data_IF_523911193847
#
_entry.id   IF_523911193847
#
_cell.length_a   1.000
_cell.length_b   1.000
_cell.length_c   1.000
_cell.angle_alpha   90.00
_cell.angle_beta   90.00
_cell.angle_gamma   90.00
#
_symmetry.space_group_name_H-M   'P 1'
#
loop_
_entity.id
_entity.type
_entity.pdbx_description
1 polymer ?
#
# COMPACT_ATOMS: atom_id res chain seq x y z
N UNK A 1 -25.13 -1.74 2.81
CA UNK A 1 -23.47 -2.06 2.08
C UNK A 1 -23.53 -2.76 1.51
N UNK A 2 -24.32 -3.40 0.31
CA UNK A 2 -23.72 -3.86 -0.42
C UNK A 2 -23.94 -2.38 -1.72
N UNK A 3 -25.03 -2.03 -1.88
CA UNK A 3 -24.95 -0.53 -2.62
C UNK A 3 -23.54 0.84 -2.61
N UNK A 4 -23.46 0.61 -1.35
CA UNK A 4 -21.50 1.32 -1.29
C UNK A 4 -20.79 0.61 -1.45
N UNK A 5 -20.80 -0.55 -1.48
CA UNK A 5 -19.03 -1.19 -2.42
C UNK A 5 -19.82 -1.09 -3.80
N UNK A 6 -20.60 -0.56 -4.85
CA UNK A 6 -20.65 -0.21 -6.26
C UNK A 6 -19.89 1.62 -6.06
N UNK A 7 -20.58 1.93 -5.13
CA UNK A 7 -19.97 3.72 -5.07
C UNK A 7 -19.05 3.89 -5.94
N UNK A 8 -18.14 3.12 -5.90
CA UNK A 8 -16.68 3.60 -6.51
C UNK A 8 -16.76 3.97 -8.32
N UNK A 9 -17.63 2.52 -8.67
CA UNK A 9 -18.19 2.33 -10.43
C UNK A 9 -18.61 3.41 -11.18
N UNK A 10 -19.47 4.43 -9.88
CA UNK A 10 -20.44 5.31 -10.42
C UNK A 10 -20.12 6.99 -10.06
N UNK A 11 -19.29 6.70 -9.38
CA UNK A 11 -18.90 8.36 -8.87
C UNK A 11 -17.33 9.10 -9.17
N UNK A 12 -16.76 8.55 -9.67
CA UNK A 12 -15.06 8.83 -10.61
C UNK A 12 -15.46 10.82 -10.42
N UNK A 13 -14.54 11.12 -10.72
CA UNK A 13 -14.20 12.46 -10.25
C UNK A 13 -14.14 13.09 -12.35
N UNK A 14 -15.25 14.39 -12.32
CA UNK A 14 -15.17 14.65 -13.94
C UNK A 14 -14.38 15.74 -14.21
N UNK A 15 -14.38 16.23 -12.94
CA UNK A 15 -13.48 17.67 -13.36
C UNK A 15 -11.65 17.87 -12.81
N UNK A 16 -11.32 16.49 -12.92
CA UNK A 16 -10.51 16.34 -13.28
C UNK A 16 -9.47 16.45 -11.68
N UNK A 17 -9.71 16.55 -10.67
CA UNK A 17 -9.06 16.30 -9.69
C UNK A 17 -9.81 15.11 -8.57
N UNK A 18 -8.78 14.87 -7.76
CA UNK A 18 -8.65 13.58 -7.31
C UNK A 18 -9.59 13.98 -6.05
N UNK A 19 -10.86 13.41 -5.53
CA UNK A 19 -11.54 12.89 -4.84
C UNK A 19 -11.30 12.21 -3.84
N UNK A 20 -11.01 10.82 -4.72
CA UNK A 20 -11.04 9.46 -3.57
C UNK A 20 -10.02 8.66 -4.16
N UNK A 21 -9.63 7.87 -3.81
CA UNK A 21 -8.59 6.95 -4.49
C UNK A 21 -8.74 6.31 -5.84
N UNK A 22 -10.15 6.16 -5.97
CA UNK A 22 -10.97 5.91 -7.48
C UNK A 22 -10.29 6.57 -8.50
N UNK A 23 -10.24 8.43 -8.19
CA UNK A 23 -9.49 9.01 -9.17
C UNK A 23 -8.33 9.10 -9.56
N UNK A 24 -7.31 8.04 -9.27
CA UNK A 24 -6.07 7.84 -9.05
C UNK A 24 -5.46 7.54 -10.27
N UNK A 25 -4.03 7.62 -10.57
CA UNK A 25 -3.48 7.31 -11.90
C UNK A 25 -3.47 5.64 -11.49
N UNK A 26 -2.57 5.46 -10.65
CA UNK A 26 -2.68 3.81 -10.13
C UNK A 26 -3.65 3.14 -10.09
N UNK A 27 -4.60 3.57 -10.01
CA UNK A 27 -5.69 2.53 -10.49
C UNK A 27 -6.18 2.41 -11.71
N UNK A 28 -6.18 3.32 -12.45
CA UNK A 28 -6.66 3.94 -14.10
C UNK A 28 -5.58 2.77 -14.63
N UNK A 29 -4.40 2.32 -13.93
CA UNK A 29 -3.17 1.59 -14.46
C UNK A 29 -3.85 -0.33 -14.20
N UNK A 30 -4.19 -0.42 -13.07
CA UNK A 30 -4.90 -1.62 -12.21
C UNK A 30 -6.04 -2.02 -13.25
N UNK A 31 -6.58 -1.21 -13.49
CA UNK A 31 -8.57 -1.65 -14.32
C UNK A 31 -7.91 -1.52 -15.63
N UNK A 32 -7.47 -0.67 -16.38
CA UNK A 32 -6.22 -1.13 -18.01
C UNK A 32 -5.44 -2.30 -18.00
N UNK A 33 -4.85 -2.81 -17.04
CA UNK A 33 -4.35 -4.26 -16.47
C UNK A 33 -4.99 -5.25 -16.13
N UNK A 34 -5.80 -5.21 -15.78
CA UNK A 34 -6.69 -6.51 -15.48
C UNK A 34 -8.71 -6.32 -15.68
N UNK A 35 -8.71 -6.06 -17.14
CA UNK A 35 -10.30 -5.52 -17.30
C UNK A 35 -11.30 -6.70 -17.22
N UNK A 36 -10.98 -7.57 -17.04
CA UNK A 36 -12.08 -9.09 -16.87
C UNK A 36 -12.22 -8.71 -15.18
N UNK A 37 -11.23 -8.18 -14.26
CA UNK A 37 -11.10 -8.08 -13.02
C UNK A 37 -12.03 -6.30 -12.90
N UNK A 38 -12.02 -5.39 -13.15
CA UNK A 38 -12.29 -4.30 -13.08
C UNK A 38 -14.11 -4.32 -13.88
N UNK A 39 -14.45 -4.97 -14.70
CA UNK A 39 -15.95 -5.18 -15.12
C UNK A 39 -16.54 -5.58 -14.35
N UNK A 40 -16.10 -6.08 -13.00
CA UNK A 40 -17.04 -6.20 -11.72
C UNK A 40 -17.17 -5.74 -11.23
N UNK A 41 -18.24 -4.58 -10.44
CA UNK A 41 -17.78 -3.22 -9.84
C UNK A 41 -18.09 -4.01 -8.25
N UNK A 42 -18.49 -5.14 -8.14
CA UNK A 42 -18.33 -6.02 -6.63
C UNK A 42 -16.74 -6.36 -6.11
N UNK A 43 -15.97 -6.42 -7.04
CA UNK A 43 -14.57 -6.72 -6.65
C UNK A 43 -13.93 -6.06 -5.88
N UNK A 44 -13.71 -6.23 -4.67
CA UNK A 44 -12.68 -5.65 -4.19
C UNK A 44 -11.53 -4.63 -4.35
N UNK A 45 -11.13 -3.69 -3.84
CA UNK A 45 -10.14 -2.51 -4.18
C UNK A 45 -9.70 -2.32 -2.84
N UNK A 46 -8.41 -2.67 -2.62
CA UNK A 46 -7.93 -2.44 -1.24
C UNK A 46 -6.81 -1.94 -1.27
N UNK A 47 -6.77 -1.14 -0.19
CA UNK A 47 -5.25 -0.62 0.38
C UNK A 47 -4.69 -1.02 1.96
N UNK A 48 -3.60 -1.21 1.95
CA UNK A 48 -3.02 -1.80 3.21
C UNK A 48 -1.97 -1.15 3.79
N UNK A 49 -2.29 -0.29 5.15
CA UNK A 49 -1.67 0.87 5.92
C UNK A 49 -0.79 -0.11 6.90
N UNK A 50 0.40 0.01 7.26
CA UNK A 50 1.21 -0.37 8.37
C UNK A 50 2.29 0.60 8.93
N UNK A 51 2.67 0.99 10.06
CA UNK A 51 3.62 1.22 10.75
C UNK A 51 4.06 0.45 11.82
N UNK A 52 5.04 0.88 12.54
CA UNK A 52 5.35 0.97 14.04
C UNK A 52 4.62 2.13 15.04
N UNK A 53 4.04 1.73 15.98
CA UNK A 53 3.48 2.68 17.29
C UNK A 53 4.11 1.98 18.75
N UNK A 54 3.81 3.10 18.78
CA UNK A 54 4.34 3.08 20.55
C UNK A 54 2.94 3.53 21.15
N UNK A 55 1.93 2.74 22.01
CA UNK A 55 0.51 2.90 22.76
C UNK A 55 0.79 3.30 24.14
N UNK A 56 2.26 3.15 24.46
CA UNK A 56 2.28 4.28 25.44
C UNK A 56 3.28 5.40 25.42
N UNK A 57 3.01 6.28 25.76
CA UNK A 57 2.97 7.85 25.46
C UNK A 57 4.56 8.58 26.46
N UNK A 58 5.08 7.22 26.99
CA UNK A 58 6.36 6.92 27.16
C UNK A 58 7.66 7.59 26.20
N UNK A 59 8.39 7.88 26.45
CA UNK A 59 9.70 8.40 25.05
C UNK A 59 10.82 6.81 25.32
N UNK A 60 10.01 5.62 26.22
CA UNK A 60 10.09 4.65 26.53
C UNK A 60 9.93 3.52 25.13
N UNK A 61 11.35 2.87 24.60
CA UNK A 61 11.57 1.33 23.60
C UNK A 61 10.70 0.40 24.07
N UNK A 62 10.15 0.13 25.51
CA UNK A 62 9.44 -1.11 26.07
C UNK A 62 8.66 -1.99 25.43
N UNK A 63 7.70 -0.99 24.47
CA UNK A 63 6.75 -1.60 23.97
C UNK A 63 6.64 -0.92 22.47
N UNK A 64 6.47 -1.87 21.73
CA UNK A 64 5.61 -1.64 20.07
C UNK A 64 4.19 -2.31 19.84
N UNK A 65 3.86 -1.81 19.25
CA UNK A 65 2.64 -2.26 18.70
C UNK A 65 2.79 -1.83 16.80
N UNK A 66 2.32 -2.91 15.99
CA UNK A 66 2.54 -3.02 14.61
C UNK A 66 1.21 -3.02 13.96
N UNK A 67 0.19 -1.80 13.85
CA UNK A 67 -1.24 -2.03 13.29
C UNK A 67 -1.06 -2.56 11.76
N UNK A 68 -1.49 -3.44 11.76
CA UNK A 68 -1.88 -3.75 9.80
C UNK A 68 -3.24 -3.31 9.44
N UNK A 69 -3.49 -2.16 9.32
CA UNK A 69 -4.74 -1.54 8.26
C UNK A 69 -5.31 -2.02 7.25
N UNK A 70 -6.73 -2.50 6.86
CA UNK A 70 -6.68 -2.74 5.47
C UNK A 70 -8.05 -2.41 5.47
N UNK A 71 -7.94 -1.29 4.22
CA UNK A 71 -9.25 -0.31 3.47
C UNK A 71 -9.51 -0.34 2.20
N UNK A 72 -11.22 -1.06 2.94
CA UNK A 72 -11.86 -1.16 1.20
C UNK A 72 -11.89 0.52 0.47
N UNK A 73 -11.55 0.14 -1.04
CA UNK A 73 -11.46 1.49 -1.63
C UNK A 73 -12.69 1.38 -2.49
N UNK A 74 -13.68 0.38 -2.15
CA UNK A 74 -14.63 0.65 -3.04
C UNK A 74 -16.21 1.48 -2.38
N UNK A 75 -15.89 1.91 -1.00
CA UNK A 75 -16.53 2.43 -0.22
C UNK A 75 -16.37 4.12 -0.59
N UNK A 76 -17.84 4.65 -0.09
CA UNK A 76 -17.65 6.18 -0.22
C UNK A 76 -16.40 6.95 0.92
N UNK A 77 -15.95 8.01 0.27
CA UNK A 77 -14.56 8.52 1.24
C UNK A 77 -14.91 8.66 2.71
N UNK A 78 -16.72 9.25 2.78
CA UNK A 78 -17.25 9.30 4.46
C UNK A 78 -17.31 7.65 5.13
N UNK A 79 -17.31 6.58 4.21
CA UNK A 79 -17.29 5.67 4.66
C UNK A 79 -16.41 4.39 4.73
N UNK A 80 -15.44 4.79 3.65
CA UNK A 80 -13.95 4.29 3.86
C UNK A 80 -12.86 3.79 4.77
N UNK A 81 -12.78 5.36 5.07
CA UNK A 81 -12.17 5.40 6.67
C UNK A 81 -13.04 5.71 8.11
N UNK A 82 -14.40 5.17 8.19
CA UNK A 82 -14.26 4.50 9.51
C UNK A 82 -14.32 3.73 10.05
N UNK A 83 -13.62 3.99 11.22
CA UNK A 83 -13.48 2.72 12.35
C UNK A 83 -14.03 1.27 11.65
N UNK A 84 -15.60 1.30 11.55
CA UNK A 84 -16.53 0.31 11.19
C UNK A 84 -15.77 -0.59 10.06
N UNK A 85 -15.23 0.16 9.05
CA UNK A 85 -14.53 -0.26 7.74
C UNK A 85 -13.29 -0.16 7.95
N UNK A 86 -12.43 -0.62 8.25
CA UNK A 86 -11.42 -0.66 8.41
C UNK A 86 -11.11 -1.77 9.18
N UNK A 87 -10.54 -2.79 8.43
CA UNK A 87 -10.00 -4.69 9.22
C UNK A 87 -8.61 -3.97 9.52
N UNK A 88 -8.38 -3.87 10.91
CA UNK A 88 -6.92 -4.12 12.11
C UNK A 88 -6.66 -5.00 12.48
N UNK A 89 -5.43 -5.47 12.19
CA UNK A 89 -4.77 -6.01 13.02
C UNK A 89 -3.75 -5.73 13.81
N UNK A 90 -3.50 -6.07 15.22
CA UNK A 90 -2.08 -5.47 16.40
C UNK A 90 -1.79 -6.61 16.68
N UNK A 91 -0.34 -6.34 16.09
CA UNK A 91 1.53 -7.12 16.21
C UNK A 91 1.77 -6.59 17.43
N UNK A 92 1.37 -7.19 18.89
CA UNK A 92 1.71 -6.56 19.96
C UNK A 92 3.14 -7.59 19.90
N UNK A 93 4.18 -6.39 20.74
CA UNK A 93 5.81 -6.97 21.33
C UNK A 93 6.37 -6.04 21.95
N UNK A 94 7.38 -6.68 22.79
CA UNK A 94 8.75 -5.42 23.41
C UNK A 94 9.31 -4.90 22.16
N UNK A 95 9.63 -5.83 20.72
CA UNK A 95 10.27 -4.81 19.98
C UNK A 95 9.42 -5.01 18.34
N UNK A 96 9.96 -3.99 17.36
CA UNK A 96 9.01 -4.23 16.22
C UNK A 96 9.42 -5.61 15.79
N UNK A 97 8.16 -6.12 15.25
CA UNK A 97 8.78 -7.68 14.26
C UNK A 97 10.12 -7.50 13.55
N UNK A 98 9.86 -6.49 12.81
CA UNK A 98 11.34 -6.00 11.68
C UNK A 98 10.84 -7.29 10.64
N UNK A 99 11.59 -8.12 10.34
CA UNK A 99 12.11 -9.12 9.31
C UNK A 99 10.60 -10.19 9.48
N UNK A 100 10.45 -10.45 10.90
CA UNK A 100 9.19 -11.57 11.15
C UNK A 100 7.67 -11.13 10.89
N UNK A 101 7.63 -9.76 9.95
CA UNK A 101 6.41 -9.60 9.97
C UNK A 101 5.69 -10.26 9.03
N UNK A 102 6.52 -11.10 8.02
CA UNK A 102 6.09 -12.08 7.00
C UNK A 102 5.20 -12.89 7.62
N UNK A 103 5.59 -13.48 9.30
CA UNK A 103 4.97 -14.68 9.51
C UNK A 103 3.68 -14.17 10.15
N UNK A 104 3.27 -13.10 10.40
CA UNK A 104 1.98 -12.42 10.81
C UNK A 104 1.06 -12.36 9.53
N UNK A 105 1.81 -11.40 8.20
CA UNK A 105 1.33 -11.23 7.40
C UNK A 105 0.53 -13.01 6.60
N UNK A 106 1.36 -13.89 6.80
CA UNK A 106 0.68 -14.99 6.21
C UNK A 106 -0.66 -15.24 5.69
N UNK A 107 -1.25 -15.43 6.86
CA UNK A 107 -2.90 -15.39 6.39
C UNK A 107 -3.79 -14.60 5.61
N UNK A 108 -2.98 -13.38 6.13
CA UNK A 108 -3.56 -12.15 4.87
C UNK A 108 -3.12 -12.36 3.19
N UNK A 109 -1.49 -12.98 3.47
CA UNK A 109 -1.21 -13.05 1.89
C UNK A 109 -2.15 -14.26 1.19
N UNK A 110 -2.20 -15.40 2.07
CA UNK A 110 -3.11 -16.59 1.62
C UNK A 110 -4.45 -16.35 1.23
N UNK A 111 -5.05 -15.09 2.21
CA UNK A 111 -6.47 -14.72 1.22
C UNK A 111 -6.31 -14.06 0.08
N UNK A 112 -5.98 -13.23 0.21
CA UNK A 112 -5.10 -12.53 -0.73
C UNK A 112 -5.15 -13.07 -1.76
N UNK A 113 -4.38 -14.23 -2.05
CA UNK A 113 -4.20 -14.89 -3.11
C UNK A 113 -5.15 -15.83 -3.68
N UNK A 114 -5.77 -16.27 -2.52
CA UNK A 114 -7.37 -17.12 -3.03
C UNK A 114 -8.31 -16.18 -3.23
N UNK A 115 -8.71 -15.02 -2.79
CA UNK A 115 -9.53 -13.95 -3.93
C UNK A 115 -8.82 -13.37 -4.91
N UNK A 116 -7.96 -13.45 -5.21
CA UNK A 116 -7.43 -13.30 -6.80
C UNK A 116 -7.51 -14.57 -7.67
N UNK A 117 -6.74 -15.42 -7.33
CA UNK A 117 -6.68 -16.43 -8.19
C UNK A 117 -8.08 -17.70 -8.87
N UNK A 118 -8.78 -17.54 -7.16
CA UNK A 118 -10.28 -18.49 -7.07
C UNK A 118 -11.18 -17.22 -6.75
N UNK A 119 -11.37 -16.68 -6.14
CA UNK A 119 -12.37 -15.53 -5.61
C UNK A 119 -13.51 -16.88 -4.70
N UNK A 120 -14.38 -15.93 -4.22
CA UNK A 120 -15.39 -16.87 -3.59
C UNK A 120 -16.51 -16.08 -3.85
N UNK A 121 -17.59 -17.23 -3.89
CA UNK A 121 -18.86 -17.08 -3.93
C UNK A 121 -19.88 -16.65 -2.90
N UNK A 122 -20.40 -14.95 -3.56
CA UNK A 122 -20.81 -14.10 -2.69
C UNK A 122 -22.19 -14.03 -3.23
N UNK A 123 -23.49 -13.81 -2.02
CA UNK A 123 -24.84 -13.52 -2.08
C UNK A 123 -24.87 -11.95 -2.59
N UNK A 124 -25.22 -11.30 -3.29
CA UNK A 124 -25.64 -9.86 -3.78
C UNK A 124 -27.11 -9.70 -3.28
N UNK A 125 -27.27 -9.40 -2.21
CA UNK A 125 -28.67 -8.79 -1.57
C UNK A 125 -29.22 -7.66 -2.63
N UNK A 126 -28.79 -6.84 -3.86
CA UNK A 126 -29.00 -5.79 -4.51
C UNK A 126 -29.55 -6.38 -5.84
N UNK A 127 -28.84 -7.24 -6.35
CA UNK A 127 -29.53 -8.40 -7.80
C UNK A 127 -30.00 -9.53 -7.52
N UNK A 128 -29.83 -9.64 -5.97
CA UNK A 128 -30.24 -11.19 -5.63
C UNK A 128 -29.69 -12.13 -6.44
N UNK A 129 -28.11 -12.32 -6.49
CA UNK A 129 -27.84 -13.38 -7.05
C UNK A 129 -26.45 -13.54 -6.26
N UNK A 130 -25.52 -14.60 -6.77
CA UNK A 130 -24.44 -15.09 -5.96
C UNK A 130 -23.78 -14.95 -7.39
N UNK A 131 -22.45 -14.09 -7.11
CA UNK A 131 -21.54 -13.95 -8.05
C UNK A 131 -20.01 -13.90 -7.35
N UNK A 132 -18.86 -14.50 -7.69
CA UNK A 132 -17.81 -14.40 -7.86
C UNK A 132 -17.32 -13.67 -7.52
N UNK A 133 -16.57 -13.34 -6.00
CA UNK A 133 -16.35 -12.06 -5.42
C UNK A 133 -14.56 -12.55 -5.69
N UNK A 134 -13.77 -11.13 -6.20
CA UNK A 134 -12.68 -11.11 -6.27
C UNK A 134 -11.81 -9.68 -5.73
N UNK A 135 -10.69 -9.94 -5.32
CA UNK A 135 -10.00 -8.92 -4.16
C UNK A 135 -8.57 -8.59 -5.20
N UNK A 136 -8.71 -7.31 -4.79
CA UNK A 136 -7.20 -7.14 -5.06
C UNK A 136 -6.62 -5.62 -4.37
N UNK A 137 -5.23 -5.78 -3.54
CA UNK A 137 -4.42 -5.09 -3.28
C UNK A 137 -3.69 -4.20 -4.46
N UNK A 138 -4.08 -3.06 -3.82
CA UNK A 138 -3.63 -2.39 -4.70
C UNK A 138 -2.29 -1.31 -4.55
N UNK A 139 -2.11 -0.78 -3.04
CA UNK A 139 -1.03 -0.11 -3.11
C UNK A 139 -0.44 -0.53 -1.19
N UNK A 140 0.05 -0.32 -0.61
CA UNK A 140 0.97 -0.27 0.51
C UNK A 140 0.85 0.97 1.39
N UNK A 141 0.68 1.62 2.32
CA UNK A 141 0.82 2.92 2.81
C UNK A 141 2.18 2.66 3.87
N UNK A 142 3.33 2.74 4.05
CA UNK A 142 4.53 3.20 5.10
C UNK A 142 5.43 4.18 4.60
N UNK A 143 5.86 4.24 5.69
CA UNK A 143 7.23 4.55 6.03
C UNK A 143 8.58 3.90 5.21
N UNK A 144 9.96 4.31 5.45
CA UNK A 144 10.32 3.74 4.61
C UNK A 144 11.06 2.49 5.24
N UNK A 145 11.21 2.85 6.94
CA UNK A 145 11.41 1.46 7.67
C UNK A 145 10.48 0.28 7.07
N UNK A 146 9.09 0.44 7.07
CA UNK A 146 7.92 -0.35 7.89
C UNK A 146 8.00 -1.23 5.77
N UNK A 147 8.28 0.01 5.17
CA UNK A 147 8.29 -0.88 3.51
C UNK A 147 9.82 -1.53 3.41
N UNK A 148 10.96 -1.75 3.88
CA UNK A 148 11.80 -2.42 4.07
C UNK A 148 11.73 -3.72 4.77
N UNK A 149 10.44 -3.65 5.62
CA UNK A 149 10.27 -4.68 6.54
C UNK A 149 9.38 -6.03 5.64
N UNK A 150 8.43 -4.91 5.17
CA UNK A 150 7.11 -5.37 4.32
C UNK A 150 7.52 -6.31 3.17
N UNK A 151 8.52 -5.51 2.50
CA UNK A 151 8.77 -5.49 1.12
C UNK A 151 10.43 -6.65 0.86
N UNK A 152 10.68 -6.98 2.39
CA UNK A 152 12.30 -7.89 2.18
C UNK A 152 13.28 -7.00 1.58
N UNK A 153 13.37 -5.72 1.92
CA UNK A 153 14.01 -5.12 0.72
C UNK A 153 15.05 -4.10 2.09
N UNK A 154 16.27 -4.18 1.27
CA UNK A 154 17.00 -3.25 1.85
C UNK A 154 17.04 -1.51 1.81
N UNK A 155 16.78 -0.88 2.85
CA UNK A 155 16.10 0.40 2.92
C UNK A 155 17.38 1.69 3.32
N UNK A 156 18.97 0.96 3.75
CA UNK A 156 19.73 1.63 4.02
C UNK A 156 21.01 0.88 3.91
N UNK A 157 22.03 1.64 3.70
CA UNK A 157 23.22 1.36 3.26
C UNK A 157 23.51 1.89 1.57
N UNK A 158 24.42 1.06 1.08
CA UNK A 158 24.83 1.33 -0.04
C UNK A 158 23.75 0.96 -1.38
N UNK A 159 22.32 -0.04 -1.03
CA UNK A 159 21.26 0.00 -1.77
C UNK A 159 20.23 0.51 -1.08
N UNK A 160 20.26 1.56 -0.32
CA UNK A 160 19.20 1.79 0.78
C UNK A 160 17.73 2.10 -0.64
N UNK A 161 18.16 2.56 -1.46
CA UNK A 161 16.83 2.54 -2.12
C UNK A 161 15.66 1.37 -2.99
N UNK A 162 14.56 1.27 -2.80
CA UNK A 162 13.87 0.32 -2.32
C UNK A 162 13.60 0.08 -4.86
N UNK A 163 13.55 1.20 -5.18
CA UNK A 163 13.29 1.35 -6.50
C UNK A 163 14.75 1.19 -7.42
N UNK A 164 15.85 1.40 -7.02
CA UNK A 164 16.88 1.72 -7.61
C UNK A 164 17.70 0.00 -7.46
N UNK A 165 18.04 -0.68 -6.40
CA UNK A 165 18.26 -1.72 -5.65
C UNK A 165 19.83 -1.47 -5.77
N UNK A 166 20.22 -2.52 -6.24
CA UNK A 166 21.50 -2.43 -6.46
C UNK A 166 22.03 -1.24 -7.68
N UNK A 167 21.06 -0.79 -8.54
CA UNK A 167 21.37 0.33 -8.80
C UNK A 167 21.63 1.88 -8.46
N UNK A 168 21.29 1.58 -7.15
CA UNK A 168 21.16 2.91 -6.35
C UNK A 168 22.77 3.68 -6.48
N UNK A 169 22.71 5.28 -6.46
CA UNK A 169 23.76 5.75 -6.55
C UNK A 169 24.06 6.30 -5.20
N UNK A 170 25.12 5.45 -4.55
CA UNK A 170 24.90 6.01 -2.97
C UNK A 170 26.61 6.33 -3.13
N UNK A 171 27.04 7.56 -2.00
CA UNK A 171 28.00 7.77 -1.93
C UNK A 171 28.65 7.83 -0.66
N UNK A 172 30.12 7.12 0.16
CA UNK A 172 30.21 6.67 1.48
C UNK A 172 30.70 7.98 1.75
N UNK A 173 30.38 9.03 2.91
CA UNK A 173 30.93 9.94 3.50
C UNK A 173 31.80 9.56 4.80
N UNK A 174 33.16 9.73 4.40
CA UNK A 174 34.27 9.39 4.93
C UNK A 174 34.02 9.69 6.64
N UNK A 175 33.75 11.15 6.59
CA UNK A 175 33.54 11.94 8.50
C UNK A 175 32.65 11.85 8.46
N UNK A 176 31.04 11.26 8.07
CA UNK A 176 29.83 11.52 8.36
C UNK A 176 29.99 10.12 9.03
N UNK A 177 30.60 9.10 8.30
CA UNK A 177 30.28 7.43 8.12
C UNK A 177 28.40 6.99 7.92
N UNK A 178 28.33 7.55 6.44
CA UNK A 178 26.96 7.30 6.17
C UNK A 178 26.81 7.58 4.40
N UNK A 179 26.31 6.99 4.50
CA UNK A 179 25.72 7.03 2.82
C UNK A 179 24.79 7.85 2.68
N UNK A 180 25.26 9.08 1.53
CA UNK A 180 25.01 9.59 0.52
C UNK A 180 24.38 9.61 -0.64
N UNK A 181 23.10 9.77 -1.00
CA UNK A 181 22.39 9.38 -2.11
C UNK A 181 22.52 10.47 -2.70
N UNK A 182 23.22 10.21 -4.21
CA UNK A 182 23.55 11.63 -4.91
C UNK A 182 22.56 11.73 -5.97
N UNK A 183 22.14 10.19 -6.58
CA UNK A 183 21.55 10.34 -7.80
C UNK A 183 20.01 10.41 -7.85
N UNK A 184 19.80 11.28 -7.45
CA UNK A 184 18.34 12.02 -7.14
C UNK A 184 17.86 12.63 -8.68
N UNK A 185 18.63 13.19 -9.42
CA UNK A 185 18.29 13.69 -11.07
C UNK A 185 17.97 12.82 -11.85
N UNK A 186 18.51 11.61 -11.93
CA UNK A 186 18.05 10.84 -12.92
C UNK A 186 17.16 10.05 -13.45
N UNK A 187 16.50 10.38 -13.27
CA UNK A 187 14.59 10.13 -13.22
C UNK A 187 14.24 11.61 -13.69
N UNK A 188 14.83 12.53 -14.42
CA UNK A 188 14.82 13.81 -15.09
C UNK A 188 14.89 13.73 -16.51
N UNK A 189 14.04 14.06 -17.11
CA UNK A 189 14.66 13.95 -18.53
C UNK A 189 16.36 13.88 -18.97
N UNK A 190 16.85 13.55 -19.96
CA UNK A 190 18.42 13.71 -20.51
C UNK A 190 18.61 15.21 -20.43
N UNK A 191 17.77 16.08 -21.09
CA UNK A 191 17.86 17.29 -21.22
C UNK A 191 17.45 18.30 -20.38
N UNK A 192 17.03 17.75 -19.23
CA UNK A 192 16.17 18.75 -17.81
C UNK A 192 17.22 19.56 -17.44
N UNK A 193 16.96 20.98 -17.38
CA UNK A 193 18.50 21.73 -16.85
C UNK A 193 18.97 21.48 -15.23
N UNK A 194 18.10 20.78 -14.57
CA UNK A 194 18.83 20.36 -13.05
C UNK A 194 20.18 19.39 -13.26
N UNK A 195 19.72 18.45 -14.17
CA UNK A 195 20.52 17.45 -14.54
C UNK A 195 22.13 18.02 -14.82
N UNK A 196 22.49 19.12 -15.30
CA UNK A 196 23.54 20.31 -15.49
C UNK A 196 23.99 20.76 -14.34
N UNK A 197 23.69 20.87 -13.39
CA UNK A 197 23.68 21.83 -11.85
C UNK A 197 24.55 20.72 -11.52
N UNK A 198 26.05 20.93 -11.06
CA UNK A 198 26.96 19.78 -10.22
C UNK A 198 25.98 19.92 -8.61
N UNK A 199 25.54 19.10 -7.94
CA UNK A 199 25.11 18.64 -6.72
C UNK A 199 26.63 18.86 -5.65
#
# INVERSE_FOLDING_TARGET
MAESLIWHSTNQSVDGKMCHPVDSPSRALIESKWPEFANNPHNLRLGLATDDFNPFNNFSSTYSCWPVMLVIYNLPPWLCMKNENIMLSLIPGPKQPGNDIDIYLQPLIDDLNELWNIGMNVYDALTNAVFNLRAILMWTINDLPALGNLAGCKIKGRTGCPRCSENTHSQWLKFSRKFAYMGHRRFLSPSHPLRKIKS
#
